data_IF_038680381901
#
_entry.id   IF_038680381901
#
_cell.length_a   1.000
_cell.length_b   1.000
_cell.length_c   1.000
_cell.angle_alpha   90.00
_cell.angle_beta   90.00
_cell.angle_gamma   90.00
#
_symmetry.space_group_name_H-M   'P 1'
#
loop_
_entity.id
_entity.type
_entity.pdbx_description
1 polymer ?
#
# COMPACT_ATOMS: atom_id res chain seq x y z
N UNK A 1 -18.29 -1.70 16.85
CA UNK A 1 -19.24 -2.07 15.94
C UNK A 1 -18.76 -0.78 14.94
N UNK A 2 -18.68 -1.62 13.50
CA UNK A 2 -18.49 -0.91 12.19
C UNK A 2 -19.81 0.47 12.27
N UNK A 3 -19.53 1.72 11.93
CA UNK A 3 -20.37 3.08 11.52
C UNK A 3 -20.55 2.85 9.80
N UNK A 4 -22.57 2.53 9.58
CA UNK A 4 -22.36 2.65 8.54
C UNK A 4 -22.65 4.35 8.28
N UNK A 5 -22.09 4.65 6.89
CA UNK A 5 -21.93 6.21 6.12
C UNK A 5 -22.66 5.93 5.11
N UNK A 6 -22.65 7.26 4.76
CA UNK A 6 -23.02 6.65 3.11
C UNK A 6 -22.13 8.23 2.12
N UNK A 7 -21.61 7.69 1.24
CA UNK A 7 -20.97 8.36 0.12
C UNK A 7 -21.67 9.58 -0.37
N UNK A 8 -20.76 10.53 -0.98
CA UNK A 8 -21.41 11.80 -1.60
C UNK A 8 -22.28 10.94 -3.36
N UNK A 9 -22.21 9.55 -3.41
CA UNK A 9 -22.63 9.55 -4.45
C UNK A 9 -23.56 8.70 -4.00
N UNK A 10 -24.14 8.30 -2.71
CA UNK A 10 -24.91 7.68 -2.16
C UNK A 10 -24.80 6.21 -2.02
N UNK A 11 -23.84 5.17 -1.97
CA UNK A 11 -23.19 4.08 -1.72
C UNK A 11 -22.83 4.08 -0.44
N UNK A 12 -23.14 2.98 0.20
CA UNK A 12 -23.27 2.56 1.48
C UNK A 12 -21.57 2.53 1.90
N UNK A 13 -21.07 2.71 3.12
CA UNK A 13 -19.16 2.47 3.40
C UNK A 13 -19.43 2.19 4.79
N UNK A 14 -19.08 1.67 5.10
CA UNK A 14 -18.33 0.67 6.46
C UNK A 14 -17.34 1.33 7.04
N UNK A 15 -17.29 2.11 8.03
CA UNK A 15 -15.75 2.53 8.67
C UNK A 15 -16.09 2.33 10.00
N UNK A 16 -14.73 1.41 10.18
CA UNK A 16 -14.22 0.77 11.60
C UNK A 16 -12.64 0.43 11.59
N UNK A 17 -12.53 1.41 12.51
CA UNK A 17 -10.87 1.03 12.88
C UNK A 17 -10.05 2.31 11.64
N UNK A 18 -8.94 2.35 11.87
CA UNK A 18 -7.85 2.85 11.15
C UNK A 18 -6.45 3.21 11.40
N UNK A 19 -6.03 1.87 11.77
CA UNK A 19 -4.75 1.08 11.94
C UNK A 19 -3.64 1.96 10.87
N UNK A 20 -2.14 2.71 11.34
CA UNK A 20 -1.82 2.86 10.23
C UNK A 20 -0.51 1.50 10.00
N UNK A 21 -0.60 1.74 8.41
CA UNK A 21 0.45 0.73 8.34
C UNK A 21 1.98 0.39 8.24
N UNK A 22 2.61 1.45 9.18
CA UNK A 22 3.64 1.57 9.37
C UNK A 22 4.26 0.57 11.45
N UNK A 23 2.72 0.37 11.50
CA UNK A 23 3.20 -0.70 12.94
C UNK A 23 1.86 -1.59 13.05
N UNK A 24 1.15 -1.23 12.41
CA UNK A 24 0.04 -2.09 12.41
C UNK A 24 -0.34 -2.89 10.75
N UNK A 25 -1.35 -3.18 10.61
CA UNK A 25 -2.10 -3.79 9.52
C UNK A 25 -2.03 -2.46 8.32
N UNK A 26 -2.76 -1.59 8.77
CA UNK A 26 -3.19 -0.62 7.76
C UNK A 26 -4.50 -0.55 7.20
N UNK A 27 -5.22 -1.19 7.57
CA UNK A 27 -6.66 -1.57 6.69
C UNK A 27 -7.72 -1.75 7.82
N UNK A 28 -8.68 -1.39 6.90
CA UNK A 28 -10.46 -1.69 7.40
C UNK A 28 -10.31 -2.85 8.46
N UNK A 29 -11.01 -3.30 9.68
CA UNK A 29 -11.12 -4.31 10.46
C UNK A 29 -11.65 -5.23 9.41
N UNK A 30 -11.40 -6.45 9.86
CA UNK A 30 -11.92 -7.39 9.62
C UNK A 30 -13.93 -7.68 9.86
N UNK A 31 -14.16 -7.41 10.88
CA UNK A 31 -15.21 -7.17 10.99
C UNK A 31 -16.03 -6.27 10.14
N UNK A 32 -16.12 -5.15 9.33
CA UNK A 32 -16.00 -4.17 8.61
C UNK A 32 -16.24 -4.91 7.03
N UNK A 33 -15.17 -5.98 6.97
CA UNK A 33 -14.88 -6.11 5.69
C UNK A 33 -16.07 -7.45 5.52
N UNK A 34 -15.79 -8.44 6.51
CA UNK A 34 -16.97 -9.60 6.81
C UNK A 34 -18.63 -8.83 6.85
N UNK A 35 -18.94 -8.08 7.26
CA UNK A 35 -20.00 -7.55 7.37
C UNK A 35 -20.12 -6.65 5.57
N UNK A 36 -19.40 -6.47 4.86
CA UNK A 36 -19.57 -5.92 3.50
C UNK A 36 -19.32 -7.20 2.82
N UNK A 37 -18.75 -7.89 2.81
CA UNK A 37 -19.15 -9.19 2.09
C UNK A 37 -20.92 -10.15 1.84
N UNK A 38 -21.12 -10.07 3.27
CA UNK A 38 -22.45 -10.72 3.05
C UNK A 38 -23.70 -9.70 3.16
N UNK A 39 -22.92 -8.59 2.85
CA UNK A 39 -24.61 -7.07 2.38
C UNK A 39 -23.87 -6.57 1.08
N UNK A 40 -22.90 -6.92 0.33
CA UNK A 40 -22.62 -6.43 -1.12
C UNK A 40 -22.22 -7.79 -2.30
N UNK A 41 -21.98 -7.77 -3.11
CA UNK A 41 -21.45 -8.19 -4.47
C UNK A 41 -20.02 -8.17 -4.73
N UNK A 42 -20.01 -7.10 -4.06
CA UNK A 42 -18.44 -6.84 -4.55
C UNK A 42 -18.07 -5.61 -3.41
N UNK A 43 -17.09 -5.82 -2.54
CA UNK A 43 -16.45 -5.29 -1.44
C UNK A 43 -15.15 -4.83 -1.84
N UNK A 44 -15.03 -3.43 -1.78
CA UNK A 44 -13.57 -2.78 -1.96
C UNK A 44 -13.26 -1.95 -0.17
N UNK A 45 -11.74 -2.56 -0.42
CA UNK A 45 -11.13 -2.22 1.46
C UNK A 45 -10.14 -1.54 0.62
N UNK A 46 -9.26 -0.43 1.71
CA UNK A 46 -7.95 0.38 1.12
C UNK A 46 -6.93 -0.35 1.98
N UNK A 47 -5.72 -0.39 1.38
CA UNK A 47 -4.49 -0.80 2.29
C UNK A 47 -3.73 0.66 2.06
N UNK A 48 -3.19 0.71 3.59
CA UNK A 48 -2.56 2.13 4.00
C UNK A 48 -1.24 1.73 3.26
N UNK A 49 -0.80 2.91 2.13
CA UNK A 49 1.11 3.21 1.98
C UNK A 49 0.75 2.68 0.49
N UNK A 50 1.76 1.40 0.04
CA UNK A 50 2.08 0.38 -0.81
C UNK A 50 1.63 -0.75 -1.13
N UNK A 51 1.75 -1.62 -1.72
CA UNK A 51 1.78 -3.16 -2.28
C UNK A 51 2.26 -3.41 -1.17
N UNK A 52 4.05 -3.22 -0.99
CA UNK A 52 5.15 -3.47 0.17
C UNK A 52 4.57 -3.13 1.70
N UNK A 53 3.33 -2.64 2.19
CA UNK A 53 3.44 -2.19 3.17
C UNK A 53 1.72 -2.88 3.73
N UNK A 54 0.86 -2.07 3.26
CA UNK A 54 -0.36 -2.57 3.68
C UNK A 54 -1.18 -3.61 2.67
N UNK A 55 -1.02 -3.41 2.10
CA UNK A 55 -1.82 -4.96 0.86
C UNK A 55 -0.46 -6.04 1.56
N UNK A 56 0.81 -6.20 1.71
CA UNK A 56 1.26 -6.91 2.21
C UNK A 56 0.60 -7.43 3.68
N UNK A 57 0.34 -6.43 4.51
CA UNK A 57 -0.39 -6.73 5.59
C UNK A 57 -1.93 -7.27 5.67
N UNK A 58 -2.51 -6.86 4.75
CA UNK A 58 -4.13 -7.00 4.40
C UNK A 58 -3.82 -8.86 4.23
N UNK A 59 -2.68 -9.20 3.03
CA UNK A 59 -2.78 -10.57 2.81
C UNK A 59 -1.97 -11.58 4.15
N UNK A 60 -0.86 -11.15 4.14
CA UNK A 60 -0.02 -12.44 5.56
C UNK A 60 -0.60 -12.07 6.89
N UNK A 61 -1.65 -11.37 7.32
CA UNK A 61 -2.35 -10.96 8.83
C UNK A 61 -3.47 -11.30 8.34
N UNK A 62 -4.43 -9.87 7.87
CA UNK A 62 -5.60 -9.74 7.98
C UNK A 62 -6.47 -11.30 7.04
N UNK A 63 -6.12 -11.28 5.69
CA UNK A 63 -6.99 -12.77 5.20
C UNK A 63 -6.10 -13.51 5.66
N UNK A 64 -5.20 -13.83 6.06
CA UNK A 64 -4.86 -15.49 6.84
C UNK A 64 -5.48 -15.28 8.39
N UNK A 65 -5.44 -14.26 8.99
CA UNK A 65 -6.65 -14.75 10.20
C UNK A 65 -8.15 -14.41 9.91
N UNK A 66 -8.59 -13.88 8.72
CA UNK A 66 -10.10 -13.79 8.61
C UNK A 66 -10.13 -15.19 7.26
N UNK A 67 -9.24 -15.71 6.80
CA UNK A 67 -9.62 -16.85 6.08
C UNK A 67 -10.27 -15.86 4.64
N UNK A 68 -9.63 -14.52 4.28
CA UNK A 68 -10.51 -13.60 3.34
C UNK A 68 -9.30 -14.29 1.81
N UNK A 69 -9.72 -14.21 0.58
CA UNK A 69 -9.50 -14.44 -0.49
C UNK A 69 -9.83 -12.98 -1.35
N UNK A 70 -8.94 -12.75 -1.08
CA UNK A 70 -8.62 -11.22 -2.54
C UNK A 70 -9.26 -11.62 -3.46
N UNK A 71 -10.15 -10.92 -4.74
CA UNK A 71 -10.38 -11.11 -5.75
C UNK A 71 -9.35 -10.89 -6.72
N UNK A 72 -9.30 -9.21 -6.95
CA UNK A 72 -8.33 -8.22 -7.34
C UNK A 72 -8.21 -7.24 -6.84
N UNK A 73 -6.48 -7.07 -6.96
CA UNK A 73 -5.57 -5.71 -6.58
C UNK A 73 -5.71 -4.41 -7.30
N UNK A 74 -6.46 -3.20 -6.49
CA UNK A 74 -5.94 -1.91 -7.63
C UNK A 74 -4.76 -1.23 -6.83
N UNK A 75 -3.96 -1.03 -7.96
CA UNK A 75 -2.72 -0.34 -7.84
C UNK A 75 -3.15 0.90 -8.44
N UNK A 76 -3.09 1.76 -7.12
CA UNK A 76 -3.00 3.42 -7.70
C UNK A 76 -2.22 3.96 -7.93
N UNK A 77 -2.09 4.59 -9.45
CA UNK A 77 -0.63 5.32 -9.96
C UNK A 77 -1.23 7.00 -10.02
N UNK A 78 -0.10 8.19 -9.74
CA UNK A 78 -0.10 9.03 -10.09
C UNK A 78 0.87 9.32 -11.58
N UNK A 79 0.63 10.45 -12.15
CA UNK A 79 1.74 10.98 -13.38
C UNK A 79 3.06 11.14 -11.89
N UNK A 80 2.55 12.49 -11.19
CA UNK A 80 3.40 12.61 -10.28
C UNK A 80 4.06 11.94 -9.74
N UNK A 81 3.46 10.61 -9.13
CA UNK A 81 4.86 9.80 -8.20
C UNK A 81 5.32 9.47 -9.00
N UNK A 82 5.54 8.80 -10.09
CA UNK A 82 5.68 8.28 -11.40
C UNK A 82 7.17 9.64 -11.46
N UNK A 83 6.61 10.60 -11.86
CA UNK A 83 8.08 12.03 -12.61
C UNK A 83 9.28 11.60 -11.23
N UNK A 84 8.42 11.68 -9.83
CA UNK A 84 9.01 12.12 -8.63
C UNK A 84 10.16 10.34 -8.45
N UNK A 85 10.24 9.47 -8.17
CA UNK A 85 10.71 8.01 -8.97
C UNK A 85 11.55 8.32 -9.85
N UNK A 86 11.43 8.85 -10.82
CA UNK A 86 12.22 9.53 -12.40
C UNK A 86 12.96 10.16 -11.81
N UNK A 87 13.21 10.76 -10.71
CA UNK A 87 14.09 12.16 -10.10
C UNK A 87 14.04 13.77 -10.52
N UNK A 88 12.47 13.68 -11.01
CA UNK A 88 11.78 15.00 -10.82
C UNK A 88 11.72 15.42 -9.14
N UNK A 89 11.77 16.87 -8.93
CA UNK A 89 11.71 17.24 -8.07
C UNK A 89 10.10 17.65 -7.10
N UNK A 90 10.01 17.37 -6.36
CA UNK A 90 8.39 17.38 -6.01
C UNK A 90 7.23 18.25 -6.21
N UNK A 91 8.12 19.57 -7.19
CA UNK A 91 7.24 20.40 -7.75
C UNK A 91 6.79 19.97 -9.39
N UNK A 92 7.49 18.80 -9.68
CA UNK A 92 6.97 18.21 -10.71
C UNK A 92 6.62 19.00 -12.44
N UNK A 93 6.85 19.83 -12.09
CA UNK A 93 6.71 20.92 -13.21
C UNK A 93 7.80 20.58 -14.05
N UNK A 94 7.87 19.67 -14.49
CA UNK A 94 8.79 19.59 -15.77
C UNK A 94 8.19 20.72 -16.58
N UNK A 95 8.44 22.33 -16.93
CA UNK A 95 8.43 22.80 -17.85
C UNK A 95 8.91 22.71 -19.61
N UNK A 96 9.41 21.13 -19.48
CA UNK A 96 8.99 20.02 -20.81
C UNK A 96 8.71 18.87 -20.70
N UNK A 97 7.71 18.62 -21.85
CA UNK A 97 6.78 17.82 -21.90
C UNK A 97 7.77 16.22 -21.75
N UNK A 98 8.76 16.41 -23.12
CA UNK A 98 10.15 15.70 -23.09
C UNK A 98 10.61 14.73 -21.62
N UNK A 99 11.10 15.55 -20.76
CA UNK A 99 11.92 15.62 -19.64
C UNK A 99 10.77 14.87 -18.29
N UNK A 100 9.45 15.25 -18.91
CA UNK A 100 7.96 14.50 -17.65
C UNK A 100 8.12 13.05 -18.28
N UNK A 101 7.86 13.24 -19.43
CA UNK A 101 7.61 11.71 -20.35
C UNK A 101 9.10 10.78 -20.02
N UNK A 102 10.34 11.46 -19.93
CA UNK A 102 11.09 10.93 -19.68
C UNK A 102 11.28 10.05 -18.05
N UNK A 103 11.09 11.15 -17.26
CA UNK A 103 11.17 10.91 -15.90
C UNK A 103 9.62 9.94 -15.58
N UNK A 104 8.65 9.55 -16.46
CA UNK A 104 7.90 8.62 -16.50
C UNK A 104 8.36 7.28 -16.28
N UNK A 105 9.19 7.11 -17.96
CA UNK A 105 9.22 5.92 -18.02
C UNK A 105 10.38 5.74 -17.08
N UNK A 106 11.77 6.17 -16.36
CA UNK A 106 12.41 6.06 -15.49
C UNK A 106 11.45 5.76 -13.91
N UNK A 107 10.63 6.42 -13.80
CA UNK A 107 10.03 5.83 -12.55
C UNK A 107 9.29 4.94 -12.44
N UNK A 108 8.68 4.27 -13.52
CA UNK A 108 7.91 3.25 -13.97
C UNK A 108 8.25 1.77 -13.41
N UNK A 109 9.81 1.82 -13.20
CA UNK A 109 10.31 0.95 -12.53
C UNK A 109 10.11 0.81 -10.76
N UNK A 110 9.55 1.27 -10.29
CA UNK A 110 8.97 1.40 -8.90
C UNK A 110 7.52 0.90 -9.08
N UNK A 111 6.49 1.07 -10.05
CA UNK A 111 5.37 0.72 -10.39
C UNK A 111 5.10 -0.98 -10.91
N UNK A 112 6.75 -1.18 -11.79
CA UNK A 112 6.65 -2.75 -11.77
C UNK A 112 6.74 -3.45 -10.93
N UNK A 113 8.10 -3.12 -10.09
CA UNK A 113 7.98 -3.43 -8.49
C UNK A 113 6.75 -4.14 -7.62
N UNK A 114 6.38 -3.24 -7.87
CA UNK A 114 4.92 -2.98 -7.34
C UNK A 114 4.30 -3.87 -7.63
N UNK A 115 3.75 -3.75 -9.01
CA UNK A 115 3.18 -5.44 -9.71
C UNK A 115 3.68 -6.41 -9.21
N UNK A 116 5.08 -6.29 -9.63
CA UNK A 116 5.88 -8.03 -9.40
C UNK A 116 5.56 -8.33 -7.73
N UNK A 117 5.31 -7.56 -6.91
CA UNK A 117 4.86 -8.02 -5.34
C UNK A 117 3.65 -8.62 -5.19
N UNK A 118 2.44 -7.90 -6.21
CA UNK A 118 0.87 -8.34 -6.08
C UNK A 118 1.31 -9.64 -6.69
N UNK A 119 1.76 -10.07 -7.79
CA UNK A 119 1.85 -11.47 -8.60
C UNK A 119 2.34 -12.39 -7.77
N UNK A 120 3.28 -11.60 -6.41
CA UNK A 120 3.68 -12.34 -5.77
C UNK A 120 2.87 -13.74 -4.59
N UNK A 121 1.50 -12.86 -4.64
CA UNK A 121 0.67 -13.43 -3.99
C UNK A 121 -0.02 -14.25 -5.01
N UNK A 122 -0.21 -14.06 -6.11
CA UNK A 122 -1.12 -14.55 -7.09
C UNK A 122 -2.51 -13.92 -7.33
N UNK A 123 -2.38 -12.95 -7.12
CA UNK A 123 -3.86 -11.94 -7.70
C UNK A 123 -3.51 -11.14 -8.84
N UNK A 124 -4.86 -11.17 -9.69
CA UNK A 124 -4.68 -10.15 -10.73
C UNK A 124 -4.73 -8.66 -10.18
N UNK A 125 -4.40 -7.45 -11.18
CA UNK A 125 -3.76 -6.35 -10.78
C UNK A 125 -4.81 -5.55 -11.56
N UNK A 126 -5.38 -4.63 -11.03
CA UNK A 126 -6.08 -3.17 -12.26
C UNK A 126 -4.87 -2.38 -11.74
N UNK A 127 -3.93 -1.40 -12.69
CA UNK A 127 -3.57 -0.03 -12.35
C UNK A 127 -4.59 1.59 -12.74
N UNK A 128 -5.14 1.93 -11.45
CA UNK A 128 -6.09 2.86 -11.32
C UNK A 128 -4.60 4.26 -11.76
N UNK A 129 -4.49 4.79 -12.60
CA UNK A 129 -4.14 6.11 -12.94
C UNK A 129 -5.06 7.16 -12.33
N UNK A 130 -4.45 7.69 -11.36
CA UNK A 130 -5.38 8.99 -10.99
C UNK A 130 -4.75 10.31 -11.24
N UNK A 131 -5.55 10.47 -12.00
CA UNK A 131 -5.59 11.73 -13.17
C UNK A 131 -5.48 12.78 -12.09
N UNK A 132 -4.80 13.99 -12.00
CA UNK A 132 -4.87 15.60 -11.91
C UNK A 132 -5.01 16.28 -12.87
N UNK A 133 -5.65 17.36 -12.55
CA UNK A 133 -5.93 18.48 -13.23
C UNK A 133 -4.66 19.03 -14.23
N UNK A 134 -3.59 19.00 -13.80
CA UNK A 134 -2.16 19.09 -13.91
C UNK A 134 -1.70 18.32 -15.51
N UNK A 135 -1.87 17.05 -15.36
CA UNK A 135 -1.45 15.63 -16.47
C UNK A 135 -1.90 16.32 -17.52
N UNK A 136 -1.35 15.86 -18.50
CA UNK A 136 -1.46 15.83 -20.49
C UNK A 136 -2.00 14.23 -19.82
N UNK A 137 -2.51 14.34 -21.53
CA UNK A 137 -3.19 13.37 -22.05
C UNK A 137 -2.31 12.16 -22.25
N UNK A 138 -0.84 12.75 -22.92
CA UNK A 138 0.19 11.59 -23.48
C UNK A 138 0.88 11.29 -22.27
N UNK A 139 1.06 11.84 -21.31
CA UNK A 139 1.59 11.59 -20.07
C UNK A 139 0.86 10.52 -19.00
N UNK A 140 -0.84 10.73 -19.23
CA UNK A 140 -1.60 9.56 -18.23
C UNK A 140 -1.61 7.84 -19.31
N UNK A 141 -1.75 8.20 -20.75
CA UNK A 141 -1.49 7.55 -21.86
C UNK A 141 -0.16 6.54 -21.85
N UNK A 142 0.40 7.17 -21.42
CA UNK A 142 2.33 6.56 -20.86
C UNK A 142 2.08 5.57 -20.18
N UNK A 143 1.13 6.23 -18.79
CA UNK A 143 1.11 5.70 -17.19
C UNK A 143 0.80 4.11 -17.84
N UNK A 144 -0.89 4.61 -18.41
CA UNK A 144 -1.42 2.80 -18.89
C UNK A 144 -1.04 2.14 -19.88
N UNK A 145 -0.36 2.61 -20.99
CA UNK A 145 0.69 1.79 -21.22
C UNK A 145 1.93 1.12 -20.44
N UNK A 146 2.56 1.61 -20.00
CA UNK A 146 3.62 0.96 -18.70
C UNK A 146 3.47 0.25 -17.81
N UNK A 147 2.20 0.04 -17.19
CA UNK A 147 0.88 -0.71 -16.31
C UNK A 147 1.26 -2.00 -17.29
N UNK A 148 0.35 -1.77 -18.46
CA UNK A 148 0.04 -3.39 -19.43
C UNK A 148 1.58 -3.96 -19.69
N UNK A 149 2.35 -2.93 -19.94
CA UNK A 149 3.56 -3.41 -20.50
C UNK A 149 4.14 -4.20 -18.99
N UNK A 150 4.06 -3.65 -18.00
CA UNK A 150 4.69 -4.45 -16.52
C UNK A 150 4.01 -5.42 -15.81
N UNK A 151 2.84 -5.92 -16.93
CA UNK A 151 1.96 -7.15 -16.55
C UNK A 151 0.57 -6.72 -15.67
N UNK A 152 0.12 -5.78 -15.91
CA UNK A 152 -0.98 -5.59 -14.96
C UNK A 152 -2.14 -5.86 -15.96
N UNK A 153 -3.78 -6.32 -15.76
CA UNK A 153 -4.50 -6.94 -16.29
C UNK A 153 -5.30 -5.89 -17.03
N UNK A 154 -5.48 -4.82 -16.50
CA UNK A 154 -6.15 -3.67 -16.69
C UNK A 154 -5.25 -2.60 -16.41
N UNK A 155 -5.14 -1.05 -17.37
CA UNK A 155 -4.81 0.18 -16.52
C UNK A 155 -6.17 1.23 -17.00
N UNK A 156 -6.79 1.85 -15.97
CA UNK A 156 -7.78 3.15 -16.80
C UNK A 156 -7.34 4.14 -16.06
N UNK A 157 -8.11 5.01 -16.58
CA UNK A 157 -7.88 6.68 -15.78
C UNK A 157 -9.09 6.44 -14.70
N UNK A 158 -8.51 6.84 -13.73
CA UNK A 158 -9.63 7.55 -12.63
C UNK A 158 -9.73 8.91 -12.14
N UNK A 159 -10.90 9.50 -12.61
CA UNK A 159 -10.83 10.89 -12.53
C UNK A 159 -11.91 11.27 -11.97
N UNK A 160 -12.26 9.97 -10.81
CA UNK A 160 -13.10 10.41 -9.49
C UNK A 160 -13.17 11.77 -8.98
N UNK A 161 -12.04 12.55 -8.73
CA UNK A 161 -11.75 13.50 -7.98
C UNK A 161 -12.78 15.06 -8.58
N UNK A 162 -12.41 15.29 -9.91
CA UNK A 162 -12.83 15.95 -10.68
C UNK A 162 -14.48 15.56 -11.19
N UNK A 163 -14.80 14.52 -11.73
CA UNK A 163 -16.52 13.72 -12.20
C UNK A 163 -17.00 13.00 -11.41
N UNK A 164 -16.46 12.76 -9.64
CA UNK A 164 -17.78 11.99 -8.74
C UNK A 164 -17.12 10.42 -9.74
N UNK A 165 -18.41 10.18 -9.59
CA UNK A 165 -18.31 8.19 -9.90
C UNK A 165 -18.22 7.81 -11.40
N UNK A 166 -18.67 9.25 -12.37
CA UNK A 166 -19.25 9.36 -13.52
C UNK A 166 -17.61 9.44 -14.57
N UNK A 167 -16.41 9.67 -13.63
CA UNK A 167 -15.15 9.38 -13.75
C UNK A 167 -14.22 8.17 -13.33
N UNK A 168 -15.19 7.29 -13.17
CA UNK A 168 -14.57 5.69 -12.25
C UNK A 168 -15.62 4.70 -13.26
N UNK A 169 -16.13 5.22 -13.96
CA UNK A 169 -16.94 3.96 -14.62
C UNK A 169 -16.14 2.65 -15.27
N UNK A 170 -15.26 3.00 -16.01
CA UNK A 170 -14.44 2.48 -17.05
C UNK A 170 -13.54 1.30 -16.30
N UNK A 171 -12.85 1.99 -15.12
CA UNK A 171 -12.12 2.02 -14.17
C UNK A 171 -12.76 1.02 -12.86
N UNK A 172 -13.80 1.45 -13.08
CA UNK A 172 -14.72 -0.01 -12.18
C UNK A 172 -15.45 -1.18 -12.67
N UNK A 173 -15.37 -0.88 -14.01
CA UNK A 173 -15.75 -2.01 -15.16
C UNK A 173 -14.34 -3.04 -15.22
N UNK A 174 -13.00 -2.17 -15.41
CA UNK A 174 -12.11 -3.24 -15.26
C UNK A 174 -11.94 -3.81 -14.23
N UNK A 175 -12.20 -3.47 -12.94
CA UNK A 175 -11.77 -4.05 -11.29
C UNK A 175 -12.83 -5.55 -11.43
N UNK A 176 -14.06 -5.16 -11.93
CA UNK A 176 -15.41 -6.02 -12.08
C UNK A 176 -14.50 -7.48 -13.03
N UNK A 177 -14.38 -6.96 -14.16
CA UNK A 177 -13.85 -8.13 -15.39
C UNK A 177 -12.84 -8.63 -14.74
N UNK A 178 -11.68 -7.94 -14.01
CA UNK A 178 -10.56 -8.98 -13.25
C UNK A 178 -11.18 -9.52 -11.92
N UNK A 179 -11.99 -9.28 -11.50
CA UNK A 179 -12.47 -9.96 -10.09
C UNK A 179 -13.20 -11.86 -10.73
N UNK A 180 -13.77 -12.08 -12.18
CA UNK A 180 -13.97 -12.75 -12.66
C UNK A 180 -13.05 -13.53 -13.08
N UNK A 181 -11.38 -13.29 -13.11
CA UNK A 181 -10.69 -14.23 -13.46
C UNK A 181 -10.19 -15.02 -12.55
N UNK A 182 -9.61 -16.44 -12.79
CA UNK A 182 -8.92 -17.23 -11.80
C UNK A 182 -7.96 -16.49 -11.35
N UNK A 183 -7.81 -16.68 -9.83
CA UNK A 183 -6.45 -16.02 -8.92
C UNK A 183 -5.96 -17.45 -8.15
N UNK A 184 -5.05 -17.28 -7.89
CA UNK A 184 -4.11 -18.23 -6.96
C UNK A 184 -3.38 -17.70 -6.03
N UNK A 185 -4.33 -17.12 -5.40
CA UNK A 185 -4.30 -16.38 -4.05
C UNK A 185 -3.49 -16.90 -2.89
N UNK A 186 -2.10 -16.46 -2.47
CA UNK A 186 -1.84 -17.68 -1.26
C UNK A 186 -1.06 -16.62 -0.78
N UNK A 187 -0.11 -16.68 0.95
CA UNK A 187 0.22 -16.35 1.62
C UNK A 187 1.88 -16.45 1.89
N UNK A 188 2.70 -15.50 1.77
CA UNK A 188 4.18 -15.75 1.63
C UNK A 188 4.58 -16.69 2.36
N UNK A 189 4.33 -16.65 3.48
CA UNK A 189 5.00 -17.88 4.35
C UNK A 189 4.30 -18.72 5.21
N UNK A 190 4.67 -20.23 6.01
CA UNK A 190 3.79 -20.57 6.60
C UNK A 190 3.58 -19.90 8.45
N UNK A 191 2.34 -20.28 8.93
CA UNK A 191 2.73 -19.50 10.29
C UNK A 191 3.54 -20.44 11.01
N UNK A 192 4.34 -21.81 11.22
CA UNK A 192 5.28 -22.15 11.74
C UNK A 192 6.54 -21.74 11.45
N UNK A 193 7.05 -21.22 10.38
CA UNK A 193 8.02 -20.83 10.02
C UNK A 193 8.51 -20.16 11.44
N UNK A 194 9.98 -20.05 11.41
CA UNK A 194 10.47 -18.95 12.45
C UNK A 194 10.11 -17.60 11.79
N UNK A 195 10.37 -16.90 13.22
CA UNK A 195 9.90 -15.18 13.16
C UNK A 195 11.04 -14.59 12.22
N UNK A 196 12.71 -15.36 12.51
CA UNK A 196 13.23 -14.40 11.43
C UNK A 196 13.10 -14.79 10.04
N UNK A 197 12.32 -16.28 9.88
CA UNK A 197 12.13 -16.85 8.03
C UNK A 197 11.25 -15.97 7.81
N UNK A 198 9.84 -15.84 8.32
CA UNK A 198 9.14 -14.88 8.07
C UNK A 198 9.19 -13.32 7.88
N UNK A 199 10.73 -12.77 8.44
CA UNK A 199 11.08 -11.56 8.14
C UNK A 199 11.76 -11.57 6.91
N UNK A 200 12.72 -12.60 6.83
CA UNK A 200 13.53 -12.55 5.02
C UNK A 200 12.45 -12.81 4.19
N UNK A 201 11.43 -13.80 4.27
CA UNK A 201 10.74 -13.90 3.24
C UNK A 201 9.91 -12.73 2.80
N UNK A 202 9.49 -11.89 3.29
CA UNK A 202 8.66 -10.08 3.43
C UNK A 202 10.02 -9.35 2.77
N UNK A 203 11.44 -9.34 3.59
CA UNK A 203 12.41 -8.48 3.08
C UNK A 203 12.87 -8.81 1.44
N UNK A 204 12.70 -10.48 1.47
CA UNK A 204 13.13 -10.68 -0.21
C UNK A 204 12.54 -10.36 -1.23
N UNK A 205 11.45 -11.66 -0.85
CA UNK A 205 9.55 -11.39 -1.78
C UNK A 205 9.26 -9.57 -1.91
N UNK A 206 9.00 -9.67 -1.27
CA UNK A 206 8.29 -7.81 -1.27
C UNK A 206 9.13 -7.12 -1.59
N UNK A 207 10.11 -6.80 -0.73
CA UNK A 207 11.19 -5.52 -0.73
C UNK A 207 12.09 -5.60 -1.68
N UNK A 208 12.41 -7.31 -1.98
CA UNK A 208 13.67 -7.28 -2.94
C UNK A 208 14.90 -6.67 -2.30
N UNK A 209 15.00 -7.11 -0.95
CA UNK A 209 16.55 -7.13 -0.10
C UNK A 209 17.05 -8.47 -0.65
N UNK A 210 18.45 -8.15 -0.65
CA UNK A 210 19.21 -9.39 -1.04
C UNK A 210 19.20 -10.05 0.31
N UNK A 211 18.91 -9.86 1.55
CA UNK A 211 19.00 -10.26 2.94
C UNK A 211 18.60 -9.17 3.97
N UNK A 212 18.81 -9.62 5.17
CA UNK A 212 18.42 -9.26 6.51
C UNK A 212 19.74 -8.90 7.68
N UNK A 213 19.39 -7.97 8.24
CA UNK A 213 20.53 -7.92 9.24
C UNK A 213 19.59 -7.92 10.43
N UNK A 214 19.91 -8.91 11.68
CA UNK A 214 18.81 -8.49 12.79
C UNK A 214 20.09 -8.76 13.88
N UNK A 215 19.84 -7.29 14.96
CA UNK A 215 20.69 -7.07 15.59
C UNK A 215 20.45 -8.18 16.71
N UNK A 216 21.76 -7.85 17.42
CA UNK A 216 21.90 -8.82 18.52
C UNK A 216 20.94 -8.85 19.63
N UNK A 217 20.55 -7.91 20.02
CA UNK A 217 19.61 -7.70 20.97
C UNK A 217 17.81 -8.02 20.09
N UNK A 218 17.78 -7.57 19.07
CA UNK A 218 16.20 -8.29 18.30
C UNK A 218 16.38 -9.63 18.56
N UNK A 219 18.11 -10.17 18.40
CA UNK A 219 17.74 -11.72 18.05
C UNK A 219 17.64 -12.00 19.25
N UNK A 220 17.70 -11.91 20.22
CA UNK A 220 17.54 -12.15 21.69
C UNK A 220 16.08 -11.96 21.70
N UNK A 221 15.57 -11.23 21.51
CA UNK A 221 14.46 -11.08 21.98
C UNK A 221 13.59 -12.16 20.93
N UNK A 222 13.53 -11.95 19.82
CA UNK A 222 13.11 -13.21 18.75
C UNK A 222 13.28 -14.69 19.61
N UNK A 223 14.16 -15.25 19.84
CA UNK A 223 14.33 -16.13 20.24
C UNK A 223 13.21 -16.53 22.23
N UNK A 224 13.59 -15.16 22.51
CA UNK A 224 12.73 -15.60 23.49
C UNK A 224 11.15 -15.43 23.38
N UNK A 225 10.50 -14.67 22.09
CA UNK A 225 9.42 -14.61 21.69
C UNK A 225 9.04 -16.04 21.11
N UNK A 226 9.61 -16.81 20.36
CA UNK A 226 9.79 -18.30 20.28
C UNK A 226 9.31 -18.99 21.23
N UNK A 227 10.55 -18.77 22.28
CA UNK A 227 10.41 -19.55 23.27
C UNK A 227 9.15 -19.49 24.63
N UNK A 228 8.29 -18.63 24.33
CA UNK A 228 6.68 -17.96 25.14
C UNK A 228 5.92 -18.47 23.65
N UNK A 229 6.10 -18.87 23.05
CA UNK A 229 4.91 -19.50 22.20
C UNK A 229 4.09 -18.59 21.12
N UNK A 230 5.31 -17.42 20.49
CA UNK A 230 4.95 -16.83 19.96
C UNK A 230 5.58 -16.73 18.68
N UNK A 231 5.58 -17.64 18.10
CA UNK A 231 6.65 -17.92 17.00
C UNK A 231 5.50 -18.15 16.14
N UNK A 232 4.66 -18.75 15.86
CA UNK A 232 3.26 -18.63 15.39
C UNK A 232 2.37 -17.33 14.61
N UNK A 233 2.86 -16.35 15.19
CA UNK A 233 2.50 -14.90 15.44
C UNK A 233 3.05 -14.36 13.68
N UNK A 234 2.06 -14.01 13.15
CA UNK A 234 2.55 -12.95 11.76
C UNK A 234 3.12 -12.04 11.94
N UNK A 235 4.09 -11.75 11.20
CA UNK A 235 5.08 -10.54 11.07
C UNK A 235 4.71 -8.68 10.54
N UNK A 236 4.54 -8.01 11.66
CA UNK A 236 4.50 -6.73 10.99
C UNK A 236 5.52 -6.36 10.54
N UNK A 237 6.06 -5.78 9.50
CA UNK A 237 7.51 -4.82 9.27
C UNK A 237 7.19 -3.96 9.59
N UNK A 238 7.79 -3.06 9.85
CA UNK A 238 7.78 -1.29 10.07
C UNK A 238 8.81 -0.85 9.75
N UNK A 239 8.24 -0.06 8.47
CA UNK A 239 9.77 0.47 8.21
C UNK A 239 8.97 1.85 7.28
N UNK A 240 10.04 2.70 6.66
CA UNK A 240 9.61 3.76 6.05
C UNK A 240 8.41 3.33 4.83
N UNK A 241 7.92 4.53 4.31
CA UNK A 241 6.74 4.36 3.85
C UNK A 241 7.20 5.00 2.67
N UNK A 242 8.37 5.51 2.35
CA UNK A 242 8.66 6.65 0.92
C UNK A 242 9.86 5.78 -0.05
N UNK A 243 9.75 4.18 0.49
CA UNK A 243 10.99 3.59 -0.26
C UNK A 243 10.69 2.26 -0.08
N UNK A 244 10.72 0.97 -0.59
CA UNK A 244 11.35 -0.11 -0.56
C UNK A 244 11.96 -0.57 0.41
N UNK A 245 12.82 -0.23 -0.02
CA UNK A 245 13.87 -0.30 1.20
C UNK A 245 14.05 0.32 2.81
N UNK A 246 14.49 0.46 3.79
CA UNK A 246 14.56 0.51 5.08
C UNK A 246 15.30 2.17 5.08
N UNK A 247 15.55 2.83 3.76
CA UNK A 247 16.08 4.00 3.72
C UNK A 247 15.32 4.68 2.49
N UNK A 248 15.11 5.93 3.57
CA UNK A 248 14.05 6.74 2.63
C UNK A 248 14.46 7.33 1.24
N UNK A 249 16.07 7.33 1.31
CA UNK A 249 16.49 8.25 0.27
C UNK A 249 16.82 7.17 -1.05
N UNK A 250 16.72 5.52 -0.89
CA UNK A 250 16.53 5.27 -2.00
C UNK A 250 15.16 4.95 -2.53
N UNK A 251 15.05 6.18 -3.97
CA UNK A 251 14.10 5.88 -4.47
C UNK A 251 13.84 5.16 -5.41
N UNK A 252 12.55 4.89 -6.45
CA UNK A 252 12.02 4.06 -7.00
C UNK A 252 12.42 2.39 -6.99
N UNK A 253 13.19 1.36 -7.58
CA UNK A 253 13.39 0.45 -7.41
C UNK A 253 14.52 -0.05 -6.80
N UNK A 254 14.63 0.07 -5.65
CA UNK A 254 16.19 -0.12 -5.18
C UNK A 254 16.85 -1.67 -5.09
N UNK A 255 17.69 -1.98 -5.10
CA UNK A 255 18.65 -3.15 -5.50
C UNK A 255 20.09 -2.84 -4.61
N UNK A 256 20.21 -4.44 -4.46
CA UNK A 256 21.72 -4.49 -3.63
C UNK A 256 21.85 -4.15 -1.92
N UNK A 257 20.24 -4.07 -1.39
CA UNK A 257 20.36 -3.52 -0.18
C UNK A 257 19.66 -4.56 0.98
N UNK A 258 20.68 -4.44 2.29
CA UNK A 258 19.85 -5.28 3.07
C UNK A 258 18.66 -4.66 4.44
N UNK A 259 18.09 -5.67 4.81
CA UNK A 259 17.19 -4.96 5.82
C UNK A 259 17.38 -5.18 7.44
N UNK A 260 18.02 -3.93 7.55
CA UNK A 260 18.31 -4.15 9.28
C UNK A 260 16.61 -4.68 10.38
N UNK A 261 17.16 -4.89 11.26
CA UNK A 261 15.60 -5.43 11.94
C UNK A 261 16.31 -4.90 13.66
N UNK A 262 16.23 -4.13 14.02
CA UNK A 262 16.88 -3.17 15.07
C UNK A 262 15.62 -4.12 16.32
N UNK A 263 14.74 -3.75 16.26
CA UNK A 263 13.99 -4.37 17.13
C UNK A 263 12.81 -5.08 17.25
N UNK A 264 12.18 -5.89 17.49
CA UNK A 264 11.20 -6.55 17.84
C UNK A 264 10.01 -6.42 18.83
N UNK A 265 8.31 -6.50 18.87
CA UNK A 265 7.71 -6.07 19.78
C UNK A 265 6.05 -6.95 19.62
N UNK A 266 6.09 -7.67 20.57
CA UNK A 266 4.55 -8.50 20.49
C UNK A 266 3.60 -7.94 20.83
N UNK A 267 2.59 -7.32 20.01
CA UNK A 267 1.55 -7.25 20.07
C UNK A 267 0.77 -8.24 20.39
N UNK A 268 0.30 -8.87 21.27
CA UNK A 268 -0.60 -9.95 21.55
C UNK A 268 -1.97 -9.92 21.39
N UNK A 269 -2.69 -8.60 22.09
CA UNK A 269 -3.60 -8.31 21.99
C UNK A 269 -4.32 -8.39 20.49
N UNK A 270 -3.73 -7.66 19.40
CA UNK A 270 -3.51 -7.88 18.37
C UNK A 270 -3.45 -8.96 17.09
N UNK A 271 -2.52 -9.99 17.64
CA UNK A 271 -2.04 -11.17 17.81
C UNK A 271 -0.64 -10.80 16.41
N UNK A 272 -0.04 -10.54 16.46
CA UNK A 272 1.40 -10.38 15.38
C UNK A 272 2.44 -10.08 16.55
N UNK A 273 3.55 -9.48 15.46
CA UNK A 273 4.71 -9.26 16.41
C UNK A 273 5.49 -8.61 15.07
N UNK A 274 5.59 -7.08 15.52
CA UNK A 274 6.40 -6.02 15.10
C UNK A 274 7.50 -5.98 15.37
N UNK A 275 8.46 -6.14 13.66
CA UNK A 275 9.76 -5.75 13.30
C UNK A 275 9.78 -4.78 12.79
N UNK A 276 10.81 -4.03 13.80
CA UNK A 276 11.50 -2.44 13.58
C UNK A 276 12.88 -1.98 12.58
N UNK A 277 12.74 -1.98 11.61
CA UNK A 277 13.38 -1.75 10.62
C UNK A 277 14.37 -0.62 10.44
N UNK A 278 14.10 0.16 11.25
CA UNK A 278 14.78 1.67 11.01
C UNK A 278 14.16 2.65 12.55
N UNK A 279 14.38 3.60 12.46
CA UNK A 279 13.65 5.08 13.15
C UNK A 279 12.43 5.24 12.49
N UNK A 280 11.59 4.36 12.90
CA UNK A 280 10.04 4.32 12.23
C UNK A 280 9.04 5.29 13.31
N UNK A 281 8.34 6.00 12.65
CA UNK A 281 7.52 6.93 13.51
C UNK A 281 6.06 6.04 13.43
N UNK A 282 5.96 5.63 14.88
CA UNK A 282 5.00 4.83 15.75
C UNK A 282 3.56 5.10 15.75
N UNK A 283 3.92 6.54 15.53
CA UNK A 283 2.53 7.46 15.97
C UNK A 283 2.76 8.87 15.01
N UNK A 284 2.11 8.85 14.13
CA UNK A 284 2.02 10.09 14.07
C UNK A 284 1.86 11.33 14.97
N UNK A 285 2.58 12.30 15.12
CA UNK A 285 2.76 13.41 16.35
C UNK A 285 1.90 14.68 15.80
N UNK A 286 1.55 15.13 16.49
CA UNK A 286 0.65 16.03 16.54
C UNK A 286 1.40 17.00 17.18
N UNK A 287 2.46 18.65 16.22
CA UNK A 287 2.65 19.45 17.30
C UNK A 287 2.45 20.17 17.70
N UNK A 288 2.99 20.88 18.46
CA UNK A 288 2.32 21.92 19.53
C UNK A 288 0.96 22.73 18.40
N UNK A 289 1.38 22.74 17.34
CA UNK A 289 0.14 23.55 16.98
C UNK A 289 -0.10 22.53 15.22
N UNK A 290 -1.48 22.05 15.55
CA UNK A 290 -1.98 21.14 14.51
C UNK A 290 -2.41 21.85 13.17
N UNK A 291 -2.13 21.29 12.40
CA UNK A 291 -2.82 22.14 10.73
C UNK A 291 -3.77 22.17 11.06
N UNK A 292 -5.06 21.43 11.75
CA UNK A 292 -6.25 21.94 11.85
C UNK A 292 -6.72 23.05 12.22
N UNK A 293 -5.89 23.86 13.07
CA UNK A 293 -5.96 25.52 13.35
C UNK A 293 -5.56 26.21 12.00
N UNK A 294 -4.98 25.92 11.06
CA UNK A 294 -5.02 26.78 9.75
C UNK A 294 -6.19 26.23 8.55
N UNK A 295 -6.55 25.38 9.25
CA UNK A 295 -7.83 24.51 8.08
C UNK A 295 -9.12 25.80 7.66
N UNK A 296 -9.27 26.25 7.16
CA UNK A 296 -10.30 27.02 6.95
C UNK A 296 -11.24 26.79 5.64
N UNK A 297 -12.68 27.41 5.49
CA UNK A 297 -13.35 27.65 4.08
C UNK A 297 -13.01 28.65 3.69
N UNK A 298 -13.01 29.18 2.87
CA UNK A 298 -13.22 30.40 1.77
C UNK A 298 -14.94 30.71 1.56
N UNK A 299 -15.47 31.96 1.31
CA UNK A 299 -16.97 32.06 1.01
C UNK A 299 -17.44 31.40 -0.16
N UNK A 300 -16.47 30.96 -0.67
CA UNK A 300 -16.38 30.26 -2.18
C UNK A 300 -16.26 28.70 -2.01
N UNK A 301 -16.43 28.40 -0.61
CA UNK A 301 -16.38 26.70 -0.61
C UNK A 301 -14.84 26.24 -0.57
N UNK A 302 -14.26 26.71 -1.21
CA UNK A 302 -12.48 26.59 -0.80
C UNK A 302 -12.35 25.53 0.10
N UNK A 303 -11.28 24.64 0.78
CA UNK A 303 -10.92 24.44 1.45
C UNK A 303 -9.13 25.08 1.73
N UNK A 304 -8.48 25.92 2.92
CA UNK A 304 -7.34 26.52 2.67
C UNK A 304 -7.15 25.66 4.08
N UNK A 305 -5.50 26.01 3.63
CA UNK A 305 -4.66 25.42 5.24
C UNK A 305 -4.61 24.55 5.71
N UNK A 306 -4.95 23.22 4.58
CA UNK A 306 -4.19 21.93 4.27
C UNK A 306 -3.26 21.57 4.15
N UNK A 307 -2.02 22.86 3.40
CA UNK A 307 -1.08 22.25 3.33
C UNK A 307 0.11 23.65 3.23
#
# INVERSE_FOLDING_TARGET
MPNLIQTLVGQPCLMHCGPFANIAHGNSSLIGTTMGLHLGDYVVTESGFGSDMGMEKLFDIVCRVGGLRPSCVVLVATVRALKHHGGLDDNGAASDLARGMAAIVLGAENMNRHLGIIREFGVPCVVAVNRRPEDTDEEVELVRRLALEHGAHAAEVNDGFSRGGEGAIDFAQAVVDACELENDFHVLYDSKDSLTSKIKTIANRVYGAEGVYVLPEAERKIRKLEADGLGEFPVCMAKTHLSLSADPGLLNAPEGFTVPVRDVRPYTGAGWVVALTGDVMQMPGLGKEPAAVHVDITDTGRTVGLF
#
